data_IF_271132446816
#
_entry.id   IF_271132446816
#
_cell.length_a   1.000
_cell.length_b   1.000
_cell.length_c   1.000
_cell.angle_alpha   90.00
_cell.angle_beta   90.00
_cell.angle_gamma   90.00
#
_symmetry.space_group_name_H-M   'P 1'
#
loop_
_entity.id
_entity.type
_entity.pdbx_description
1 polymer ?
#
# COMPACT_ATOMS: atom_id res chain seq x y z
N UNK A 1 4.59 -28.23 -2.45
CA UNK A 1 4.74 -28.14 -1.13
C UNK A 1 4.19 -27.55 -0.62
N UNK A 2 3.86 -27.66 0.71
CA UNK A 2 2.49 -27.07 1.23
C UNK A 2 2.95 -26.48 2.32
N UNK A 3 3.26 -24.75 2.09
CA UNK A 3 3.72 -23.80 3.11
C UNK A 3 2.67 -23.60 3.85
N UNK A 4 2.22 -23.94 5.33
CA UNK A 4 1.12 -24.16 6.14
C UNK A 4 2.09 -22.92 7.26
N UNK A 5 1.84 -21.63 7.03
CA UNK A 5 2.48 -20.27 8.21
C UNK A 5 1.09 -20.78 9.05
N UNK A 6 1.83 -21.23 9.70
CA UNK A 6 0.70 -21.41 11.50
C UNK A 6 1.31 -20.96 12.40
N UNK A 7 0.26 -19.23 12.82
CA UNK A 7 0.61 -18.96 13.91
C UNK A 7 0.44 -20.11 15.50
N UNK A 8 1.37 -20.32 16.15
CA UNK A 8 1.25 -20.63 17.45
C UNK A 8 1.03 -19.38 18.63
N UNK A 9 0.55 -20.05 19.52
CA UNK A 9 0.25 -19.55 20.52
C UNK A 9 1.33 -20.03 21.64
N UNK A 10 1.73 -18.47 22.38
CA UNK A 10 2.62 -19.12 23.43
C UNK A 10 3.76 -19.43 23.51
N UNK A 11 4.87 -18.94 25.02
CA UNK A 11 4.35 -17.85 25.76
C UNK A 11 5.78 -17.41 26.46
N UNK A 12 6.04 -16.60 26.81
CA UNK A 12 7.10 -16.00 27.61
C UNK A 12 8.10 -15.14 26.93
N UNK A 13 8.69 -14.21 28.12
CA UNK A 13 8.48 -13.62 29.35
C UNK A 13 7.78 -12.10 29.25
N UNK A 14 7.04 -11.96 30.27
CA UNK A 14 6.66 -10.80 30.68
C UNK A 14 7.35 -9.77 31.52
N UNK A 15 7.77 -8.86 31.36
CA UNK A 15 8.11 -7.59 31.82
C UNK A 15 7.48 -6.48 31.75
N UNK A 16 6.44 -6.41 32.71
CA UNK A 16 5.73 -5.14 33.21
C UNK A 16 5.54 -3.58 32.07
N UNK A 17 4.33 -3.58 31.73
CA UNK A 17 3.59 -2.33 31.81
C UNK A 17 3.33 -2.38 30.20
N UNK A 18 1.59 -2.67 29.91
CA UNK A 18 1.10 -1.95 28.98
C UNK A 18 1.41 -1.79 27.81
N UNK A 19 1.32 -2.96 26.69
CA UNK A 19 1.18 -2.24 25.23
C UNK A 19 0.66 -3.90 24.39
N UNK A 20 -0.30 -3.84 23.40
CA UNK A 20 -0.73 -4.52 22.95
C UNK A 20 0.03 -4.50 21.18
N UNK A 21 -0.18 -5.93 20.47
CA UNK A 21 0.73 -6.93 19.96
C UNK A 21 0.97 -7.02 18.07
N UNK A 22 1.99 -7.54 17.65
CA UNK A 22 2.53 -7.20 16.61
C UNK A 22 2.20 -7.27 15.27
N UNK A 23 2.64 -6.01 14.32
CA UNK A 23 2.51 -5.60 12.91
C UNK A 23 4.19 -5.99 12.72
N UNK A 24 4.58 -6.25 11.50
CA UNK A 24 5.60 -6.36 10.76
C UNK A 24 6.41 -5.04 10.43
N UNK A 25 7.65 -5.01 10.69
CA UNK A 25 8.77 -3.74 10.28
C UNK A 25 9.10 -4.35 8.95
N UNK A 26 8.37 -3.77 7.99
CA UNK A 26 9.32 -4.31 6.77
C UNK A 26 10.50 -3.53 6.44
N UNK A 27 10.81 -2.04 6.52
CA UNK A 27 12.36 -1.49 6.67
C UNK A 27 13.88 -2.52 7.18
N UNK A 28 13.23 -2.98 8.50
CA UNK A 28 13.91 -4.10 9.29
C UNK A 28 13.86 -5.56 8.99
N UNK A 29 12.56 -6.07 8.09
CA UNK A 29 12.89 -6.87 7.46
C UNK A 29 13.40 -7.02 6.36
N UNK A 30 13.54 -6.41 5.51
CA UNK A 30 14.42 -5.81 4.40
C UNK A 30 15.47 -6.08 4.51
N UNK A 31 15.76 -4.96 6.08
CA UNK A 31 17.45 -4.56 6.29
C UNK A 31 17.95 -5.79 6.63
N UNK A 32 17.19 -6.67 7.16
CA UNK A 32 18.06 -8.04 8.24
C UNK A 32 18.52 -8.96 6.79
N UNK A 33 17.08 -8.61 5.74
CA UNK A 33 17.34 -9.37 4.78
C UNK A 33 18.99 -8.90 3.68
N UNK A 34 19.20 -7.99 3.58
CA UNK A 34 19.78 -7.19 2.87
C UNK A 34 20.17 -7.73 1.34
N UNK A 35 20.99 -8.41 0.89
CA UNK A 35 21.08 -8.82 -0.91
C UNK A 35 20.74 -10.60 -0.65
N UNK A 36 20.47 -10.88 0.31
CA UNK A 36 20.05 -12.27 0.70
C UNK A 36 19.02 -12.20 0.17
N UNK A 37 18.40 -14.03 0.07
CA UNK A 37 16.97 -14.35 -0.43
C UNK A 37 16.39 -14.14 1.64
N UNK A 38 15.36 -13.58 1.39
CA UNK A 38 14.17 -13.36 2.61
C UNK A 38 14.42 -14.16 3.48
N UNK A 39 14.32 -14.44 4.47
CA UNK A 39 14.62 -15.83 5.33
C UNK A 39 13.69 -15.64 6.63
N UNK A 40 12.86 -16.39 7.43
CA UNK A 40 12.02 -15.92 8.72
C UNK A 40 13.29 -15.73 9.80
N UNK A 41 14.32 -15.95 9.78
CA UNK A 41 15.27 -15.16 10.94
C UNK A 41 15.32 -13.84 10.43
N UNK A 42 15.21 -13.12 9.38
CA UNK A 42 15.16 -11.86 9.13
C UNK A 42 13.72 -10.57 9.48
N UNK A 43 12.62 -11.76 9.32
CA UNK A 43 11.51 -11.11 10.34
C UNK A 43 11.13 -10.59 11.45
N UNK A 44 11.08 -8.95 11.43
CA UNK A 44 11.11 -7.77 12.46
C UNK A 44 9.56 -7.85 12.64
N UNK A 45 9.18 -7.71 13.58
CA UNK A 45 7.63 -7.48 14.36
C UNK A 45 7.71 -6.17 15.10
N UNK A 46 6.78 -5.25 14.97
CA UNK A 46 6.45 -4.46 15.96
C UNK A 46 5.06 -4.23 16.36
N UNK A 47 4.82 -4.91 18.00
CA UNK A 47 3.58 -5.10 18.80
C UNK A 47 2.52 -3.68 18.49
N UNK A 48 1.74 -3.69 17.68
CA UNK A 48 0.62 -2.99 18.08
C UNK A 48 -0.75 -3.61 17.48
N UNK A 49 -1.49 -4.58 18.34
CA UNK A 49 -3.25 -5.01 17.63
C UNK A 49 -3.69 -4.24 17.67
N UNK A 50 -4.13 -3.29 16.72
CA UNK A 50 -5.31 -2.78 15.92
C UNK A 50 -6.59 -3.06 16.30
N UNK A 51 -6.44 -2.38 17.45
CA UNK A 51 -7.55 -3.02 18.20
C UNK A 51 -9.13 -2.54 17.67
N UNK A 52 -8.81 -2.05 16.34
CA UNK A 52 -9.71 -1.85 15.61
C UNK A 52 -10.10 -2.53 14.26
N UNK A 53 -8.66 -3.26 13.82
CA UNK A 53 -8.02 -3.80 12.37
C UNK A 53 -7.82 -3.00 11.28
N UNK A 54 -7.24 -3.40 10.27
CA UNK A 54 -6.61 -2.38 9.40
C UNK A 54 -7.61 -2.47 8.16
N UNK A 55 -7.21 -0.48 7.45
CA UNK A 55 -7.65 -0.12 6.32
C UNK A 55 -6.42 -0.09 5.44
N UNK A 56 -6.52 -0.98 4.24
CA UNK A 56 -5.44 -0.73 3.18
C UNK A 56 -6.26 0.04 2.19
N UNK A 57 -5.39 1.33 2.18
CA UNK A 57 -6.48 2.40 0.77
C UNK A 57 -4.94 2.53 -0.08
N UNK A 58 -5.10 1.88 -0.75
CA UNK A 58 -4.63 1.52 -2.48
C UNK A 58 -5.10 3.16 -3.38
N UNK A 59 -4.29 3.64 -3.64
CA UNK A 59 -4.12 4.86 -4.85
C UNK A 59 -3.41 4.25 -6.03
N UNK A 60 -3.78 4.21 -7.29
CA UNK A 60 -3.44 3.41 -8.22
C UNK A 60 -3.47 4.45 -9.49
N UNK A 61 -2.00 4.92 -9.51
CA UNK A 61 -2.06 5.63 -11.29
C UNK A 61 -2.01 4.76 -12.26
N UNK A 62 -3.34 5.33 -12.92
CA UNK A 62 -3.73 4.66 -14.29
C UNK A 62 -3.73 5.46 -15.28
N UNK A 63 -3.04 6.28 -15.83
CA UNK A 63 -2.42 7.53 -16.75
C UNK A 63 -1.60 6.91 -17.36
N UNK A 64 -1.22 7.60 -18.74
CA UNK A 64 -0.71 6.52 -19.65
C UNK A 64 0.75 6.48 -19.54
N UNK A 65 1.54 6.71 -18.85
CA UNK A 65 2.87 6.29 -18.35
C UNK A 65 2.92 5.03 -17.90
N UNK A 66 1.96 4.75 -16.64
CA UNK A 66 1.72 3.32 -16.59
C UNK A 66 1.20 2.41 -17.22
N UNK A 67 0.41 3.04 -18.29
CA UNK A 67 -0.31 2.21 -19.46
C UNK A 67 0.67 1.47 -20.05
N UNK A 68 1.91 2.33 -20.46
CA UNK A 68 3.09 2.08 -21.04
C UNK A 68 3.90 1.07 -20.49
N UNK A 69 4.60 0.24 -21.33
CA UNK A 69 5.18 -1.11 -21.07
C UNK A 69 4.84 -1.54 -20.04
N UNK A 70 3.65 -2.12 -19.69
CA UNK A 70 3.64 -3.41 -19.03
C UNK A 70 3.62 -2.95 -17.15
N UNK A 71 4.06 -1.84 -17.39
CA UNK A 71 3.79 -1.35 -15.72
C UNK A 71 2.02 -1.71 -14.68
N UNK A 72 1.20 -0.95 -15.46
CA UNK A 72 0.27 -1.55 -14.93
C UNK A 72 -0.32 -2.86 -15.02
N UNK A 73 -0.04 -3.62 -15.88
CA UNK A 73 0.27 -4.92 -15.78
C UNK A 73 0.60 -5.70 -14.50
N UNK A 74 2.10 -5.16 -13.93
CA UNK A 74 2.55 -5.37 -12.80
C UNK A 74 2.05 -4.80 -11.63
N UNK A 75 1.49 -3.72 -11.39
CA UNK A 75 -0.08 -3.14 -10.61
C UNK A 75 -0.73 -3.62 -10.20
N UNK A 76 -1.61 -4.01 -11.54
CA UNK A 76 -2.40 -5.57 -11.13
C UNK A 76 -2.11 -6.47 -10.26
N UNK A 77 -0.72 -7.02 -10.82
CA UNK A 77 -0.44 -8.81 -10.47
C UNK A 77 -0.11 -8.39 -8.83
N UNK A 78 0.82 -7.26 -8.37
CA UNK A 78 0.68 -6.84 -7.21
C UNK A 78 -0.53 -6.37 -6.31
N UNK A 79 -1.52 -5.96 -6.84
CA UNK A 79 -2.85 -5.95 -5.94
C UNK A 79 -3.50 -6.74 -5.69
N UNK A 80 -3.72 -7.75 -7.34
CA UNK A 80 -4.34 -8.77 -6.61
C UNK A 80 -3.70 -9.57 -5.24
N UNK A 81 -2.56 -9.97 -5.19
CA UNK A 81 -1.67 -10.43 -4.47
C UNK A 81 -1.90 -9.63 -2.95
N UNK A 82 -2.05 -8.50 -2.89
CA UNK A 82 -2.03 -7.48 -1.91
C UNK A 82 -3.43 -7.94 -1.09
N UNK A 83 -4.62 -8.04 -2.11
CA UNK A 83 -5.95 -8.11 -1.72
C UNK A 83 -5.91 -9.36 -1.06
N UNK A 84 -5.24 -10.23 -1.16
CA UNK A 84 -5.67 -11.62 -1.12
C UNK A 84 -4.88 -11.52 0.14
N UNK A 85 -3.52 -11.28 0.71
CA UNK A 85 -3.19 -10.90 1.61
C UNK A 85 -4.00 -10.42 2.94
N UNK A 86 -4.60 -9.10 2.53
CA UNK A 86 -5.34 -8.08 3.35
C UNK A 86 -6.76 -8.88 3.99
N UNK A 87 -7.65 -9.83 2.76
CA UNK A 87 -8.60 -11.14 2.84
C UNK A 87 -8.01 -12.13 4.33
N UNK A 88 -6.80 -12.64 4.04
CA UNK A 88 -6.70 -14.02 4.77
C UNK A 88 -6.07 -13.12 6.39
N UNK A 89 -5.91 -11.47 6.02
CA UNK A 89 -5.71 -10.90 7.36
C UNK A 89 -6.85 -10.58 8.09
N UNK A 90 -7.98 -10.78 7.60
CA UNK A 90 -9.49 -9.99 7.63
C UNK A 90 -9.24 -8.49 8.06
N UNK A 91 -8.37 -7.69 7.02
CA UNK A 91 -8.32 -6.45 7.10
C UNK A 91 -9.46 -6.17 5.99
N UNK A 92 -9.45 -4.62 5.64
CA UNK A 92 -10.68 -4.25 4.72
C UNK A 92 -9.77 -3.40 3.72
N UNK A 93 -9.68 -3.03 2.57
CA UNK A 93 -9.43 -2.38 1.50
C UNK A 93 -10.39 -1.40 1.03
N UNK A 94 -9.74 -0.16 0.26
CA UNK A 94 -10.05 0.30 -0.53
C UNK A 94 -9.29 0.67 -1.79
N UNK A 95 -9.89 0.83 -3.00
CA UNK A 95 -8.61 1.42 -4.04
C UNK A 95 -9.96 2.56 -5.21
N UNK A 96 -8.70 3.34 -5.02
CA UNK A 96 -9.06 4.22 -5.64
C UNK A 96 -7.70 4.17 -7.05
N UNK A 97 -8.56 4.69 -8.13
CA UNK A 97 -7.84 4.86 -9.60
C UNK A 97 -7.63 6.24 -10.00
N UNK A 98 -6.48 6.89 -10.35
CA UNK A 98 -6.54 8.10 -10.51
C UNK A 98 -6.05 8.00 -12.29
N UNK A 99 -6.40 8.84 -13.34
CA UNK A 99 -5.54 9.09 -14.43
C UNK A 99 -6.21 10.26 -15.44
N UNK A 100 -5.36 10.97 -16.45
CA UNK A 100 -6.19 12.11 -16.81
C UNK A 100 -6.71 13.26 -15.53
N UNK A 101 -7.65 13.63 -15.71
CA UNK A 101 -8.12 14.71 -14.87
C UNK A 101 -9.65 14.22 -13.78
N UNK A 102 -9.11 12.65 -13.69
CA UNK A 102 -9.71 12.03 -12.61
C UNK A 102 -9.53 11.42 -11.66
N UNK A 103 -10.20 11.17 -10.73
CA UNK A 103 -9.99 10.13 -9.70
C UNK A 103 -11.20 9.68 -9.36
N UNK A 104 -11.21 8.33 -9.15
CA UNK A 104 -12.43 7.42 -8.87
C UNK A 104 -12.26 6.03 -7.45
N UNK A 105 -13.29 6.13 -6.51
CA UNK A 105 -13.13 4.69 -5.87
C UNK A 105 -13.31 3.37 -6.24
N UNK A 106 -12.78 3.02 -6.85
CA UNK A 106 -13.03 1.39 -7.80
C UNK A 106 -13.91 0.80 -6.67
N UNK A 107 -13.06 -0.03 -5.37
CA UNK A 107 -13.70 -0.32 -4.47
C UNK A 107 -13.78 -0.26 -2.51
N UNK A 108 -14.32 -0.45 -2.14
CA UNK A 108 -14.40 -0.35 -0.73
C UNK A 108 -14.61 1.19 -0.02
N UNK A 109 -14.47 1.54 1.10
CA UNK A 109 -14.16 0.22 1.86
C UNK A 109 -14.49 -0.89 2.23
N UNK A 110 -13.78 -2.03 2.06
CA UNK A 110 -14.57 -3.43 2.66
C UNK A 110 -13.65 -4.13 2.71
N UNK A 111 -14.10 -5.43 3.15
CA UNK A 111 -13.51 -7.02 2.96
C UNK A 111 -13.31 -7.15 1.67
N UNK A 112 -12.07 -7.60 0.73
CA UNK A 112 -12.20 -7.89 -0.52
C UNK A 112 -12.55 -9.57 -0.48
N UNK A 113 -13.60 -9.64 -0.93
CA UNK A 113 -13.85 -11.48 -1.17
C UNK A 113 -13.88 -11.90 -2.47
N UNK A 114 -13.43 -11.07 -3.69
CA UNK A 114 -13.19 -11.38 -4.85
C UNK A 114 -12.25 -10.21 -5.99
N UNK A 115 -11.37 -10.17 -6.80
CA UNK A 115 -10.81 -9.84 -7.70
C UNK A 115 -11.66 -8.96 -9.01
N UNK A 116 -12.03 -8.06 -9.09
CA UNK A 116 -12.58 -7.72 -10.57
C UNK A 116 -11.58 -7.12 -11.28
N UNK A 117 -11.39 -7.47 -12.29
CA UNK A 117 -10.84 -6.85 -13.59
C UNK A 117 -10.92 -4.94 -14.15
N UNK A 118 -12.36 -5.14 -14.34
CA UNK A 118 -13.01 -3.91 -14.33
C UNK A 118 -12.70 -2.64 -13.08
N UNK A 119 -12.27 -3.26 -12.33
CA UNK A 119 -11.75 -2.36 -11.14
C UNK A 119 -10.68 -0.95 -11.88
N UNK A 120 -10.16 -1.72 -12.35
CA UNK A 120 -8.95 -1.39 -12.64
C UNK A 120 -8.68 -0.71 -14.25
N UNK A 121 -9.53 -0.72 -14.54
CA UNK A 121 -10.07 0.22 -16.17
C UNK A 121 -9.07 0.93 -16.43
N UNK A 122 -9.02 1.90 -17.52
CA UNK A 122 -8.22 3.66 -17.45
C UNK A 122 -9.16 4.43 -17.58
N UNK A 123 -8.62 4.94 -16.57
CA UNK A 123 -9.39 6.73 -16.09
C UNK A 123 -9.18 7.13 -17.17
N UNK A 124 -10.28 7.69 -18.05
CA UNK A 124 -10.03 8.43 -19.04
C UNK A 124 -9.74 10.10 -18.93
N UNK A 125 -9.36 10.64 -19.55
CA UNK A 125 -8.96 12.19 -19.47
C UNK A 125 -7.93 12.68 -20.28
N UNK A 126 -7.80 13.65 -20.93
CA UNK A 126 -6.74 14.16 -21.47
C UNK A 126 -6.25 15.24 -20.72
N UNK A 127 -4.67 15.48 -19.99
CA UNK A 127 -4.39 16.96 -18.93
C UNK A 127 -5.02 16.70 -17.93
N UNK A 128 -3.48 17.29 -16.88
CA UNK A 128 -4.71 17.26 -15.35
C UNK A 128 -3.09 17.20 -14.54
N UNK A 129 -3.26 17.24 -13.35
CA UNK A 129 -2.95 17.12 -11.79
C UNK A 129 -3.08 16.07 -11.50
N UNK A 130 -3.00 14.61 -11.94
CA UNK A 130 -3.76 13.64 -11.67
C UNK A 130 -3.57 12.87 -10.42
N UNK A 131 -2.45 12.88 -9.36
CA UNK A 131 -2.14 12.39 -8.58
C UNK A 131 -2.68 13.07 -7.66
N UNK A 132 -3.16 14.36 -7.50
CA UNK A 132 -3.56 15.38 -6.48
C UNK A 132 -4.86 14.77 -6.13
N UNK A 133 -5.98 14.59 -7.29
CA UNK A 133 -7.27 14.37 -7.43
C UNK A 133 -7.13 12.97 -6.86
N UNK A 134 -6.39 12.02 -7.28
CA UNK A 134 -5.88 10.53 -6.51
C UNK A 134 -6.03 10.77 -4.76
N UNK A 135 -5.34 11.55 -4.15
CA UNK A 135 -4.36 11.50 -2.82
C UNK A 135 -5.54 12.20 -2.07
N UNK A 136 -6.79 13.29 -2.65
CA UNK A 136 -7.55 13.75 -2.38
C UNK A 136 -8.85 12.91 -1.94
N UNK A 137 -9.23 12.38 -2.87
CA UNK A 137 -9.97 11.08 -2.98
C UNK A 137 -9.65 10.27 -1.55
N UNK A 138 -8.08 9.54 -1.55
CA UNK A 138 -8.00 8.92 -0.59
C UNK A 138 -7.78 9.96 1.06
N UNK A 139 -7.77 10.92 1.12
CA UNK A 139 -7.67 11.05 2.70
C UNK A 139 -9.15 11.56 2.59
N UNK A 140 -10.09 11.72 1.47
CA UNK A 140 -11.38 11.73 2.32
C UNK A 140 -12.12 10.48 2.88
N UNK A 141 -11.22 9.30 1.93
CA UNK A 141 -11.71 8.19 2.61
C UNK A 141 -11.08 7.66 4.29
N UNK A 142 -10.26 7.92 4.08
CA UNK A 142 -9.15 7.86 5.27
C UNK A 142 -9.68 8.58 6.50
N UNK A 143 -10.42 10.11 6.13
CA UNK A 143 -10.79 10.70 7.02
C UNK A 143 -11.84 10.31 7.54
N UNK A 144 -12.96 9.72 6.66
CA UNK A 144 -14.60 8.92 6.87
C UNK A 144 -14.08 8.12 8.06
N UNK A 145 -13.43 6.91 7.46
CA UNK A 145 -12.63 5.94 8.33
C UNK A 145 -12.15 6.12 9.78
N UNK A 146 -11.44 7.48 9.83
CA UNK A 146 -10.79 7.39 11.59
C UNK A 146 -12.51 8.10 11.94
N UNK A 147 -13.15 8.70 11.28
CA UNK A 147 -13.97 9.78 12.00
C UNK A 147 -15.19 8.30 12.65
N UNK A 148 -15.44 7.10 11.26
CA UNK A 148 -16.49 5.76 12.09
C UNK A 148 -15.87 4.60 12.74
N UNK A 149 -14.76 4.27 12.59
CA UNK A 149 -13.80 3.70 13.46
C UNK A 149 -12.39 4.25 14.07
N UNK A 150 -12.27 5.17 14.88
CA UNK A 150 -10.83 5.68 15.63
C UNK A 150 -9.92 4.46 15.67
N UNK A 151 -9.98 3.44 16.11
CA UNK A 151 -9.11 2.23 16.44
C UNK A 151 -9.00 2.28 15.37
N UNK A 152 -9.40 1.85 13.91
CA UNK A 152 -9.10 1.06 12.63
C UNK A 152 -7.58 1.83 12.18
N UNK A 153 -6.65 0.81 12.24
CA UNK A 153 -5.08 1.30 11.54
C UNK A 153 -5.70 1.86 9.97
N UNK A 154 -4.99 2.51 9.43
CA UNK A 154 -4.85 3.10 8.46
C UNK A 154 -4.13 3.21 7.63
N UNK A 155 -3.06 2.27 6.46
CA UNK A 155 -2.34 2.28 5.61
C UNK A 155 -2.72 2.50 4.61
N UNK A 156 -1.86 3.35 3.81
CA UNK A 156 -1.89 4.39 2.35
C UNK A 156 -0.76 3.51 1.66
N UNK A 157 -1.19 3.48 0.37
CA UNK A 157 -0.23 2.46 -0.71
C UNK A 157 -0.57 3.33 -1.83
N UNK A 158 0.37 4.38 -2.50
CA UNK A 158 0.56 4.52 -3.46
C UNK A 158 1.37 3.89 -4.66
N UNK A 159 0.48 3.41 -5.52
CA UNK A 159 1.46 2.46 -6.74
C UNK A 159 1.13 3.58 -8.21
N UNK A 160 2.32 4.01 -8.43
CA UNK A 160 2.59 4.54 -9.11
C UNK A 160 4.30 4.65 -10.03
N UNK A 161 4.21 4.85 -11.33
CA UNK A 161 5.77 5.82 -11.42
C UNK A 161 6.11 6.31 -11.89
N UNK A 162 5.49 7.83 -10.55
CA UNK A 162 6.25 9.26 -10.53
C UNK A 162 6.37 10.12 -11.65
N UNK A 163 5.36 9.99 -12.49
CA UNK A 163 5.21 10.72 -13.86
C UNK A 163 4.23 11.58 -14.06
N UNK A 164 3.16 11.08 -13.20
CA UNK A 164 2.23 12.10 -12.72
C UNK A 164 2.14 13.32 -12.02
N UNK A 165 1.66 14.28 -12.67
CA UNK A 165 2.08 15.57 -12.45
C UNK A 165 1.27 15.92 -11.33
N UNK A 166 1.60 16.68 -10.42
CA UNK A 166 1.09 17.19 -9.12
C UNK A 166 2.12 17.12 -7.78
N UNK A 167 1.92 17.64 -6.62
CA UNK A 167 2.23 18.03 -5.15
C UNK A 167 1.23 17.74 -4.22
N UNK A 168 0.76 16.62 -4.11
CA UNK A 168 -0.40 16.99 -3.16
C UNK A 168 0.34 16.81 -1.50
N UNK A 169 -0.45 17.13 -0.78
CA UNK A 169 0.18 16.84 1.16
C UNK A 169 -0.66 15.93 1.44
N UNK A 170 0.56 15.20 2.31
CA UNK A 170 0.39 13.72 2.88
C UNK A 170 -1.51 13.98 3.51
N UNK A 171 -1.71 12.77 3.36
CA UNK A 171 -3.13 12.59 4.36
C UNK A 171 -3.15 12.66 5.71
N UNK A 172 -3.68 13.58 6.47
CA UNK A 172 -3.74 14.06 7.75
C UNK A 172 -4.12 12.03 8.73
N UNK A 173 -4.98 11.40 8.05
CA UNK A 173 -5.58 10.20 8.72
C UNK A 173 -4.83 9.11 8.09
N UNK A 174 -3.60 8.98 7.79
CA UNK A 174 -2.83 7.95 7.49
C UNK A 174 -2.08 7.80 7.84
N UNK A 175 -1.81 6.68 8.75
CA UNK A 175 -1.14 6.11 9.67
C UNK A 175 0.01 5.34 9.51
N UNK A 176 0.01 5.23 8.10
CA UNK A 176 1.02 4.43 7.20
C UNK A 176 0.83 4.74 6.62
N UNK A 177 2.14 5.07 5.43
CA UNK A 177 2.33 5.55 3.66
C UNK A 177 3.40 4.49 2.92
N UNK A 178 2.80 3.85 1.97
CA UNK A 178 3.61 3.17 1.50
C UNK A 178 4.13 3.48 -0.36
N UNK A 179 5.06 3.93 -0.66
CA UNK A 179 4.84 4.15 -2.19
C UNK A 179 5.46 2.61 -2.66
N UNK A 180 4.64 2.25 -3.92
CA UNK A 180 4.81 1.57 -4.79
C UNK A 180 5.48 1.90 -5.97
N UNK A 181 6.92 1.98 -6.57
CA UNK A 181 7.69 2.61 -7.35
C UNK A 181 7.62 1.82 -8.67
N UNK A 182 7.04 1.87 -9.62
CA UNK A 182 7.06 1.09 -11.11
C UNK A 182 7.83 2.34 -12.04
N UNK A 183 8.88 2.91 -11.91
CA UNK A 183 9.77 3.60 -12.70
C UNK A 183 10.92 2.84 -12.95
N UNK A 184 10.95 2.83 -14.40
CA UNK A 184 11.63 1.64 -14.95
C UNK A 184 12.73 2.39 -16.20
N UNK A 185 13.80 2.05 -16.34
CA UNK A 185 14.94 2.20 -17.10
C UNK A 185 16.12 3.05 -16.37
N UNK A 186 17.49 3.43 -17.15
CA UNK A 186 18.26 4.16 -16.37
C UNK A 186 18.50 5.35 -16.30
N UNK A 187 17.75 6.31 -16.08
CA UNK A 187 17.00 7.83 -16.39
C UNK A 187 15.87 8.01 -15.25
N UNK A 188 16.23 7.95 -14.07
CA UNK A 188 14.99 7.63 -12.60
C UNK A 188 14.56 9.30 -12.78
N UNK A 189 13.74 9.71 -12.39
CA UNK A 189 13.19 10.80 -11.94
C UNK A 189 13.27 10.62 -10.19
N UNK A 190 12.86 9.59 -9.75
CA UNK A 190 12.61 8.84 -8.92
C UNK A 190 11.60 9.73 -7.51
N UNK A 191 10.56 10.37 -8.21
CA UNK A 191 9.48 11.33 -7.73
C UNK A 191 8.56 10.06 -6.82
N UNK A 192 8.50 9.03 -6.63
CA UNK A 192 7.86 8.65 -5.56
C UNK A 192 8.96 8.82 -4.13
N UNK A 193 10.27 8.52 -4.52
CA UNK A 193 10.87 8.20 -3.43
C UNK A 193 10.97 9.67 -2.79
N UNK A 194 10.86 10.36 -3.43
CA UNK A 194 11.12 12.09 -3.12
C UNK A 194 9.48 12.65 -2.18
N UNK A 195 8.40 11.84 -2.68
CA UNK A 195 7.02 12.31 -2.09
C UNK A 195 7.12 11.41 -1.02
N UNK A 196 7.71 9.97 -1.08
CA UNK A 196 7.45 9.05 0.80
C UNK A 196 8.52 9.66 1.11
N UNK A 197 9.22 10.21 1.20
CA UNK A 197 10.56 11.01 1.91
C UNK A 197 9.58 12.36 2.64
N UNK A 198 8.90 13.39 1.42
CA UNK A 198 8.14 14.37 1.90
C UNK A 198 7.43 14.09 3.09
N UNK A 199 6.81 12.69 2.61
CA UNK A 199 5.78 12.61 3.90
C UNK A 199 6.01 11.80 4.90
N UNK A 200 7.58 11.24 5.03
CA UNK A 200 7.82 10.07 5.74
C UNK A 200 7.53 8.76 5.99
N UNK A 201 7.12 8.34 4.97
CA UNK A 201 6.86 7.14 4.53
C UNK A 201 7.93 6.44 3.82
N UNK A 202 7.70 5.01 3.65
CA UNK A 202 8.22 4.32 2.38
C UNK A 202 8.08 3.81 1.08
N UNK A 203 9.22 3.86 0.23
CA UNK A 203 9.41 3.22 -1.04
C UNK A 203 9.86 2.68 -1.10
N UNK A 204 9.20 1.32 -1.93
CA UNK A 204 10.12 0.17 -2.32
C UNK A 204 9.76 -0.04 -4.18
N UNK A 205 10.79 -0.13 -4.95
CA UNK A 205 10.47 -0.74 -6.25
C UNK A 205 9.38 -1.32 -6.07
N UNK A 206 8.46 -1.40 -7.24
CA UNK A 206 7.96 -2.90 -7.24
C UNK A 206 8.11 -4.19 -7.65
N UNK A 207 9.46 -5.06 -7.98
CA UNK A 207 10.02 -5.35 -8.32
C UNK A 207 10.63 -6.55 -6.50
N UNK A 208 10.13 -5.32 -5.83
CA UNK A 208 10.77 -6.04 -3.90
C UNK A 208 9.44 -6.85 -3.55
N UNK A 209 8.23 -6.14 -4.32
CA UNK A 209 7.33 -6.83 -3.46
C UNK A 209 6.77 -8.04 -4.65
N UNK A 210 6.86 -8.13 -5.69
CA UNK A 210 6.61 -9.24 -6.33
C UNK A 210 7.21 -10.49 -6.45
N UNK A 211 8.32 -10.20 -5.79
CA UNK A 211 9.89 -11.63 -5.30
C UNK A 211 9.76 -11.99 -4.20
N UNK A 212 8.92 -11.58 -3.21
CA UNK A 212 9.16 -12.01 -1.81
C UNK A 212 7.95 -12.88 -1.68
#
# INVERSE_FOLDING_TARGET
>A
MRSGFRWRQGAGDAARGGTVGARVAWPRTLAAKRDERLRAAHLRFVHEEARGGVLHCFVLDCSGSMLSGQRLALAKGLLVALFDQARAARAEVALVCFGGSRADVRFGPAAPRWWNEKWIAPVGGGGGTPLTLGVERASALLAHSARRRPAQQRCLWVLSDGRSGGSPSRPAHADHVVFVDFEQGQLRIKRCAELAREWGGECFPYEALVNS
#
